data_IF_168332530250
#
_entry.id   IF_168332530250
#
_cell.length_a   1.000
_cell.length_b   1.000
_cell.length_c   1.000
_cell.angle_alpha   90.00
_cell.angle_beta   90.00
_cell.angle_gamma   90.00
#
_symmetry.space_group_name_H-M   'P 1'
#
loop_
_entity.id
_entity.type
_entity.pdbx_description
1 polymer ?
#
# COMPACT_ATOMS: atom_id res chain seq x y z
N UNK A 1 33.15 -13.56 9.63
CA UNK A 1 33.01 -12.30 8.97
C UNK A 1 31.66 -11.83 9.41
N UNK A 2 31.08 -10.79 10.30
CA UNK A 2 29.85 -10.38 10.85
C UNK A 2 30.51 -8.78 10.31
N UNK A 3 29.30 -9.19 9.12
CA UNK A 3 29.15 -8.22 8.28
C UNK A 3 27.79 -7.29 8.87
N UNK A 4 28.65 -6.68 9.82
CA UNK A 4 27.68 -4.76 10.05
C UNK A 4 27.35 -3.96 9.09
N UNK A 5 25.68 -4.85 8.94
CA UNK A 5 25.04 -4.43 8.18
C UNK A 5 24.61 -3.14 8.74
N UNK A 6 25.16 -1.85 7.82
CA UNK A 6 24.35 -0.82 9.02
C UNK A 6 23.07 -0.67 9.40
N UNK A 7 22.60 -0.18 10.00
CA UNK A 7 21.23 -0.56 11.51
C UNK A 7 21.08 0.87 10.88
N UNK A 8 21.44 1.85 10.06
CA UNK A 8 20.37 2.78 9.49
C UNK A 8 20.20 2.65 8.19
N UNK A 9 20.74 1.98 7.35
CA UNK A 9 19.83 1.67 6.42
C UNK A 9 19.06 0.49 6.27
N UNK A 10 18.89 -0.91 7.28
CA UNK A 10 17.80 -1.12 7.55
C UNK A 10 16.58 -0.60 7.66
N UNK A 11 16.41 0.35 8.53
CA UNK A 11 15.75 1.07 9.24
C UNK A 11 15.11 1.97 8.18
N UNK A 12 15.73 2.92 7.53
CA UNK A 12 15.63 3.44 6.41
C UNK A 12 14.50 3.05 5.71
N UNK A 13 15.07 1.35 4.87
CA UNK A 13 14.28 0.50 4.32
C UNK A 13 13.21 0.13 4.86
N UNK A 14 12.87 -0.03 6.07
CA UNK A 14 11.28 -0.49 6.81
C UNK A 14 10.62 0.54 6.64
N UNK A 15 11.20 2.01 6.96
CA UNK A 15 10.36 3.13 6.54
C UNK A 15 9.68 3.34 5.43
N UNK A 16 10.64 3.38 4.72
CA UNK A 16 10.30 3.26 3.15
C UNK A 16 8.47 2.65 2.58
N UNK A 17 8.95 1.59 3.36
CA UNK A 17 8.01 0.59 3.28
C UNK A 17 6.52 0.92 3.66
N UNK A 18 6.70 1.14 4.91
CA UNK A 18 5.62 1.71 5.82
C UNK A 18 5.01 2.56 5.09
N UNK A 19 5.32 3.75 4.51
CA UNK A 19 5.46 5.05 4.38
C UNK A 19 4.35 4.68 3.18
N UNK A 20 5.48 4.08 1.60
CA UNK A 20 4.73 3.97 0.40
C UNK A 20 3.36 2.85 0.79
N UNK A 21 3.59 2.04 1.62
CA UNK A 21 2.12 1.52 1.86
C UNK A 21 0.90 1.76 2.48
N UNK A 22 1.23 2.66 3.73
CA UNK A 22 0.28 3.29 4.20
C UNK A 22 -0.46 4.50 3.32
N UNK A 23 0.29 5.25 3.08
CA UNK A 23 0.01 6.18 2.35
C UNK A 23 -0.48 5.98 0.86
N UNK A 24 -0.24 4.87 0.14
CA UNK A 24 -0.82 4.57 -1.46
C UNK A 24 -2.23 3.31 -1.02
N UNK A 25 -2.46 2.65 0.52
CA UNK A 25 -3.64 2.61 0.66
C UNK A 25 -4.63 3.52 0.88
N UNK A 26 -4.14 4.81 1.24
CA UNK A 26 -5.17 5.89 1.88
C UNK A 26 -5.89 6.50 0.44
N UNK A 27 -4.42 6.29 -0.96
CA UNK A 27 -4.45 7.02 -1.98
C UNK A 27 -6.05 6.03 -2.82
N UNK A 28 -5.41 4.73 -2.30
CA UNK A 28 -6.51 3.65 -3.15
C UNK A 28 -8.01 4.51 -2.84
N UNK A 29 -7.72 4.53 -1.40
CA UNK A 29 -9.47 4.40 -0.77
C UNK A 29 -10.06 5.97 -1.55
N UNK A 30 -9.89 6.56 -1.58
CA UNK A 30 -10.05 8.22 -2.31
C UNK A 30 -10.17 7.72 -3.95
N UNK A 31 -9.32 7.01 -4.94
CA UNK A 31 -9.48 6.86 -5.97
C UNK A 31 -10.51 5.83 -6.15
N UNK A 32 -10.94 4.29 -5.29
CA UNK A 32 -12.50 3.77 -5.06
C UNK A 32 -13.28 4.72 -4.63
N UNK A 33 -13.86 5.46 -3.95
CA UNK A 33 -14.38 6.28 -4.18
C UNK A 33 -15.07 7.22 -5.35
N UNK A 34 -14.15 7.86 -6.07
CA UNK A 34 -13.73 8.76 -7.20
C UNK A 34 -14.47 7.47 -8.27
N UNK A 35 -14.43 6.16 -8.16
CA UNK A 35 -14.39 5.05 -9.74
C UNK A 35 -15.60 3.96 -9.41
N UNK A 36 -15.49 3.79 -8.35
CA UNK A 36 -16.50 2.76 -7.52
C UNK A 36 -18.02 3.09 -7.05
N UNK A 37 -18.98 3.03 -8.13
CA UNK A 37 -20.54 3.42 -7.70
C UNK A 37 -21.22 2.81 -6.62
N UNK A 38 -20.51 1.60 -6.49
CA UNK A 38 -21.35 0.85 -5.40
C UNK A 38 -20.39 0.17 -4.58
N UNK A 39 -20.32 0.54 -3.22
CA UNK A 39 -19.38 -0.46 -2.13
C UNK A 39 -19.58 -1.94 -2.18
N UNK A 40 -20.22 -2.34 -2.93
CA UNK A 40 -20.62 -3.83 -2.76
C UNK A 40 -19.85 -4.11 -3.82
N UNK A 41 -19.57 -3.12 -4.84
CA UNK A 41 -18.94 -3.97 -6.34
C UNK A 41 -17.02 -4.24 -6.09
N UNK A 42 -17.07 -5.39 -6.57
CA UNK A 42 -15.57 -6.13 -6.63
C UNK A 42 -14.67 -4.83 -7.22
N UNK A 43 -15.21 -3.78 -8.18
CA UNK A 43 -14.11 -3.10 -8.19
C UNK A 43 -13.08 -2.40 -7.51
N UNK A 44 -13.69 -2.33 -6.29
CA UNK A 44 -12.90 -1.39 -5.48
C UNK A 44 -11.21 -2.32 -5.50
N UNK A 45 -11.89 -3.74 -5.51
CA UNK A 45 -10.52 -4.63 -5.27
C UNK A 45 -9.49 -4.46 -6.54
N UNK A 46 -9.79 -4.25 -7.59
CA UNK A 46 -9.13 -4.12 -8.88
C UNK A 46 -8.53 -2.45 -8.58
N UNK A 47 -9.01 -1.26 -7.98
CA UNK A 47 -8.37 -0.31 -8.28
C UNK A 47 -7.11 -0.46 -6.56
N UNK A 48 -7.27 -1.46 -5.84
CA UNK A 48 -6.64 -1.44 -4.33
C UNK A 48 -5.49 -2.28 -5.13
N UNK A 49 -5.71 -3.60 -6.13
CA UNK A 49 -4.43 -3.95 -6.44
C UNK A 49 -3.62 -3.09 -7.80
N UNK A 50 -4.51 -2.59 -8.23
CA UNK A 50 -3.75 -1.06 -9.20
C UNK A 50 -2.44 -0.64 -8.64
N UNK A 51 -3.33 -0.16 -7.44
CA UNK A 51 -2.59 0.56 -6.38
C UNK A 51 -1.36 -0.18 -6.13
N UNK A 52 -1.65 -1.34 -5.48
CA UNK A 52 -0.46 -2.12 -5.09
C UNK A 52 0.56 -2.62 -6.16
N UNK A 53 0.23 -2.76 -7.15
CA UNK A 53 0.98 -2.98 -7.91
C UNK A 53 1.86 -1.54 -8.36
N UNK A 54 1.59 -0.41 -8.74
CA UNK A 54 2.24 1.17 -8.50
C UNK A 54 3.32 0.78 -6.80
N UNK A 55 2.69 0.51 -6.08
CA UNK A 55 3.51 0.96 -4.94
C UNK A 55 4.90 -0.07 -4.86
N UNK A 56 4.79 -1.14 -5.44
CA UNK A 56 5.74 -2.11 -6.08
C UNK A 56 6.32 -1.51 -6.94
N UNK A 57 6.50 -0.93 -7.75
CA UNK A 57 6.77 -0.34 -8.44
C UNK A 57 7.72 0.61 -8.26
N UNK A 58 7.01 1.89 -7.32
CA UNK A 58 7.30 2.82 -6.44
C UNK A 58 8.45 2.62 -5.42
N UNK A 59 8.61 1.08 -4.55
CA UNK A 59 9.62 0.88 -3.97
C UNK A 59 11.01 0.24 -4.76
N UNK A 60 10.53 -0.09 -6.00
CA UNK A 60 12.21 -0.52 -6.94
C UNK A 60 12.27 0.76 -7.47
N UNK A 61 11.62 2.13 -7.85
CA UNK A 61 12.38 2.82 -8.56
C UNK A 61 12.95 4.00 -6.72
N UNK A 62 12.44 3.82 -6.12
CA UNK A 62 13.08 4.84 -4.65
C UNK A 62 14.68 4.03 -3.92
N UNK A 63 14.80 2.99 -4.87
CA UNK A 63 16.03 2.00 -4.38
C UNK A 63 15.47 0.81 -3.49
N UNK A 64 14.21 0.76 -2.95
CA UNK A 64 13.82 -0.77 -2.14
C UNK A 64 14.91 -1.65 -3.10
N UNK A 65 14.75 -2.96 -2.78
CA UNK A 65 15.02 -4.22 -3.54
C UNK A 65 14.31 -5.24 -3.61
N UNK A 66 13.04 -4.75 -3.77
CA UNK A 66 11.78 -5.69 -3.80
C UNK A 66 12.31 -7.06 -4.49
N UNK A 67 13.48 -7.10 -5.45
CA UNK A 67 13.75 -8.55 -6.29
C UNK A 67 13.91 -9.70 -4.73
N UNK A 68 14.24 -9.16 -3.43
CA UNK A 68 15.17 -9.73 -2.43
C UNK A 68 13.95 -9.84 -1.25
N UNK A 69 12.67 -9.31 -1.75
CA UNK A 69 11.48 -9.24 -0.94
C UNK A 69 10.88 -11.06 -0.58
N UNK A 70 10.92 -11.68 0.59
CA UNK A 70 10.38 -12.62 0.28
C UNK A 70 8.66 -12.60 0.32
N UNK A 71 8.30 -13.75 0.31
CA UNK A 71 6.63 -14.18 0.34
C UNK A 71 6.16 -13.20 1.48
N UNK A 72 6.69 -13.08 2.64
CA UNK A 72 6.08 -12.46 3.66
C UNK A 72 6.23 -10.99 3.55
N UNK A 73 7.12 -10.26 3.35
CA UNK A 73 7.04 -9.07 2.92
C UNK A 73 6.64 -8.30 1.82
N UNK A 74 6.11 -9.39 1.03
CA UNK A 74 5.04 -8.58 -0.24
C UNK A 74 3.99 -8.90 0.22
N UNK A 75 3.34 -9.80 1.02
CA UNK A 75 2.26 -10.37 1.94
C UNK A 75 1.94 -8.76 3.06
N UNK A 76 3.11 -8.62 3.65
CA UNK A 76 2.86 -7.45 4.55
C UNK A 76 2.36 -6.08 4.26
N UNK A 77 3.47 -5.66 2.68
CA UNK A 77 2.98 -4.50 1.91
C UNK A 77 1.25 -4.34 1.64
N UNK A 78 0.65 -5.95 0.78
CA UNK A 78 -0.25 -5.66 0.47
C UNK A 78 -1.13 -6.25 1.68
N UNK A 79 -1.37 -6.34 2.80
CA UNK A 79 -2.13 -6.27 3.83
C UNK A 79 -2.29 -4.82 4.64
N UNK A 80 -1.41 -3.75 4.33
CA UNK A 80 -1.18 -2.90 5.03
C UNK A 80 -2.13 -2.39 3.96
N UNK A 81 -1.77 -1.91 3.12
CA UNK A 81 -2.32 -0.96 2.03
C UNK A 81 -3.85 -1.63 1.86
N UNK A 82 -4.12 -2.50 1.86
CA UNK A 82 -5.50 -3.04 1.87
C UNK A 82 -6.39 -2.74 3.41
N UNK A 83 -5.90 -2.85 4.53
CA UNK A 83 -6.10 -2.37 5.39
C UNK A 83 -6.57 -1.03 5.59
N UNK A 84 -5.47 -0.13 5.27
CA UNK A 84 -5.85 1.16 5.09
C UNK A 84 -6.61 1.87 4.01
N UNK A 85 -6.18 1.25 2.92
CA UNK A 85 -7.52 1.58 1.93
C UNK A 85 -9.14 1.06 2.44
N UNK A 86 -9.04 -0.20 2.97
CA UNK A 86 -10.63 -0.51 3.63
C UNK A 86 -10.96 0.12 4.80
N UNK A 87 -10.33 0.95 5.79
CA UNK A 87 -10.86 1.80 6.55
C UNK A 87 -10.91 2.96 5.82
N UNK A 88 -10.38 3.41 5.35
CA UNK A 88 -10.54 5.21 4.84
C UNK A 88 -11.66 4.76 4.06
N UNK A 89 -12.04 3.84 3.42
CA UNK A 89 -13.13 4.15 2.43
C UNK A 89 -14.66 3.58 2.93
N UNK A 90 -14.29 2.73 3.71
CA UNK A 90 -15.54 2.14 4.99
C UNK A 90 -15.79 4.14 5.64
N UNK A 91 -14.98 4.46 6.11
CA UNK A 91 -15.30 6.05 6.87
C UNK A 91 -15.81 7.39 5.59
N UNK A 92 -14.96 6.82 4.69
CA UNK A 92 -16.23 7.68 3.50
C UNK A 92 -17.64 7.65 2.58
N UNK A 93 -17.31 6.29 3.08
CA UNK A 93 -18.66 5.97 3.14
C UNK A 93 -19.47 5.46 4.11
N UNK A 94 -19.02 5.57 5.33
CA UNK A 94 -20.23 5.91 6.51
C UNK A 94 -20.52 7.33 6.61
N UNK A 95 -19.60 8.14 6.09
CA UNK A 95 -19.89 9.82 6.15
C UNK A 95 -20.60 10.01 5.11
N UNK A 96 -20.92 9.36 3.87
CA UNK A 96 -21.76 10.11 3.18
C UNK A 96 -20.48 11.05 2.06
N UNK A 97 -19.44 10.98 1.71
CA UNK A 97 -18.37 11.71 1.19
C UNK A 97 -18.82 10.83 -0.28
N UNK A 98 -19.09 12.13 -1.29
CA UNK A 98 -18.87 11.81 -2.52
C UNK A 98 -18.59 12.83 -3.46
N UNK A 99 -17.49 12.75 -4.10
CA UNK A 99 -17.05 13.62 -5.29
C UNK A 99 -17.08 13.79 -6.39
#
# INVERSE_FOLDING_TARGET
MTETADPTAAHRRSLKVTTIATLGGVAAAFASEAVVADATSRMGLLVLLGVVAVELGLMRVTGVDVSEFSAKDHLYVGFMSFALWFITWGVLLSEGITF
#
